data_IF_874468826444
#
_entry.id   IF_874468826444
#
_cell.length_a   1.000
_cell.length_b   1.000
_cell.length_c   1.000
_cell.angle_alpha   90.00
_cell.angle_beta   90.00
_cell.angle_gamma   90.00
#
_symmetry.space_group_name_H-M   'P 1'
#
loop_
_entity.id
_entity.type
_entity.pdbx_description
1 polymer ?
#
# COMPACT_ATOMS: atom_id res chain seq x y z
N UNK A 1 -9.04 46.63 13.91
CA UNK A 1 -8.73 45.44 13.64
C UNK A 1 -10.36 44.69 14.03
N UNK A 2 -10.58 44.61 12.37
CA UNK A 2 -11.34 44.00 12.63
C UNK A 2 -11.51 42.38 11.68
N UNK A 3 -11.89 41.62 12.84
CA UNK A 3 -11.51 40.22 12.78
C UNK A 3 -12.89 39.92 12.02
N UNK A 4 -12.84 39.05 10.92
CA UNK A 4 -14.01 38.51 10.46
C UNK A 4 -14.28 37.45 10.84
N UNK A 5 -15.54 37.24 11.30
CA UNK A 5 -16.09 35.84 11.54
C UNK A 5 -16.40 35.04 10.13
N UNK A 6 -15.51 34.10 9.49
CA UNK A 6 -16.13 33.41 8.73
C UNK A 6 -16.74 32.18 9.40
N UNK A 7 -17.90 31.54 8.60
CA UNK A 7 -18.62 30.63 9.06
C UNK A 7 -18.03 29.53 9.37
N UNK A 8 -17.73 28.68 10.56
CA UNK A 8 -17.32 27.55 10.74
C UNK A 8 -18.10 26.60 10.50
N UNK A 9 -17.82 25.91 9.43
CA UNK A 9 -17.99 24.25 8.99
C UNK A 9 -18.36 23.70 10.22
N UNK A 10 -19.94 23.14 10.03
CA UNK A 10 -20.51 22.47 10.93
C UNK A 10 -19.92 21.12 11.28
N UNK A 11 -18.63 20.65 12.39
CA UNK A 11 -18.03 19.48 12.73
C UNK A 11 -19.16 18.73 13.09
N UNK A 12 -19.50 17.17 11.42
CA UNK A 12 -20.42 16.43 11.77
C UNK A 12 -19.81 15.88 13.52
N UNK A 13 -21.52 15.60 14.32
CA UNK A 13 -21.33 14.64 15.57
C UNK A 13 -20.50 13.59 15.62
N UNK A 14 -19.19 13.64 16.02
CA UNK A 14 -18.85 12.29 16.37
C UNK A 14 -19.45 11.19 17.13
N UNK A 15 -20.24 10.44 16.04
CA UNK A 15 -21.22 9.53 16.85
C UNK A 15 -20.67 8.89 18.27
N UNK A 16 -21.09 9.70 19.36
CA UNK A 16 -20.46 9.14 21.36
C UNK A 16 -21.05 7.43 20.89
N UNK A 17 -19.96 6.93 21.04
CA UNK A 17 -20.46 4.95 21.47
C UNK A 17 -20.81 5.43 23.20
N UNK A 18 -22.02 5.32 23.20
CA UNK A 18 -22.73 4.89 24.67
C UNK A 18 -21.96 3.92 24.66
N UNK A 19 -21.38 3.95 25.86
CA UNK A 19 -21.06 2.57 26.46
C UNK A 19 -22.43 1.98 27.41
N UNK A 20 -23.26 1.35 26.75
CA UNK A 20 -24.17 0.09 27.54
C UNK A 20 -23.38 -0.14 28.36
N UNK A 21 -23.86 -0.80 29.68
CA UNK A 21 -23.20 -1.53 30.71
C UNK A 21 -23.71 -2.50 30.62
N UNK A 22 -22.94 -3.67 30.07
CA UNK A 22 -23.12 -4.98 29.34
C UNK A 22 -23.12 -6.02 30.87
N UNK A 23 -24.03 -6.77 31.48
CA UNK A 23 -24.25 -7.92 32.78
C UNK A 23 -23.42 -8.90 31.79
N UNK A 24 -22.68 -8.81 31.85
CA UNK A 24 -21.81 -10.67 31.46
C UNK A 24 -21.73 -11.81 31.78
N UNK A 25 -22.37 -12.66 32.06
CA UNK A 25 -22.19 -13.91 32.98
C UNK A 25 -20.77 -14.74 32.60
N UNK A 26 -20.04 -15.41 33.59
CA UNK A 26 -18.76 -15.65 33.24
C UNK A 26 -18.70 -16.65 31.85
N UNK A 27 -20.20 -17.77 32.15
CA UNK A 27 -20.09 -18.65 31.40
C UNK A 27 -20.12 -17.87 29.87
N UNK A 28 -20.48 -16.76 29.48
CA UNK A 28 -20.51 -16.03 27.95
C UNK A 28 -19.26 -15.67 27.83
N UNK A 29 -18.34 -15.66 28.26
CA UNK A 29 -16.57 -14.65 28.16
C UNK A 29 -16.17 -15.51 27.32
N UNK A 30 -15.98 -16.71 27.42
CA UNK A 30 -15.01 -17.63 26.37
C UNK A 30 -15.70 -17.25 24.50
N UNK A 31 -17.34 -17.13 24.46
CA UNK A 31 -17.82 -17.42 23.46
C UNK A 31 -17.58 -15.55 22.75
N UNK A 32 -17.69 -14.55 23.54
CA UNK A 32 -17.69 -13.21 23.85
C UNK A 32 -16.07 -13.22 23.25
N UNK A 33 -14.84 -13.69 23.62
CA UNK A 33 -14.03 -13.05 23.15
C UNK A 33 -13.71 -14.04 21.90
N UNK A 34 -14.24 -14.97 21.25
CA UNK A 34 -14.25 -15.53 20.28
C UNK A 34 -15.14 -14.97 19.22
N UNK A 35 -16.24 -14.34 19.60
CA UNK A 35 -16.64 -13.60 18.71
C UNK A 35 -15.98 -12.30 18.25
N UNK A 36 -15.67 -11.81 19.61
CA UNK A 36 -14.65 -10.58 19.09
C UNK A 36 -13.31 -10.73 18.28
N UNK A 37 -13.22 -11.67 18.18
CA UNK A 37 -11.81 -12.15 17.44
C UNK A 37 -11.82 -12.49 15.87
N UNK A 38 -13.16 -13.36 15.95
CA UNK A 38 -13.16 -13.20 14.61
C UNK A 38 -14.04 -11.80 13.95
N UNK A 39 -14.63 -11.16 14.59
CA UNK A 39 -15.05 -9.38 14.15
C UNK A 39 -13.65 -8.56 14.01
N UNK A 40 -12.32 -8.78 14.76
CA UNK A 40 -11.33 -8.16 14.65
C UNK A 40 -10.43 -8.40 13.34
N UNK A 41 -10.58 -10.01 13.02
CA UNK A 41 -10.29 -10.79 12.10
C UNK A 41 -10.71 -10.07 10.67
N UNK A 42 -11.61 -10.22 9.95
CA UNK A 42 -12.91 -9.93 9.33
C UNK A 42 -12.08 -8.49 8.82
N UNK A 43 -12.18 -7.69 9.78
CA UNK A 43 -11.87 -6.17 9.89
C UNK A 43 -10.58 -5.58 9.43
N UNK A 44 -10.04 -6.77 10.02
CA UNK A 44 -8.01 -6.23 9.91
C UNK A 44 -7.89 -7.24 7.92
N UNK A 45 -8.73 -8.28 7.51
CA UNK A 45 -8.86 -8.19 6.40
C UNK A 45 -9.21 -7.68 5.39
N UNK A 46 -10.38 -7.10 5.45
CA UNK A 46 -11.07 -5.72 5.11
C UNK A 46 -10.11 -4.77 4.21
N UNK A 47 -9.72 -4.16 6.13
CA UNK A 47 -8.53 -2.92 5.54
C UNK A 47 -7.23 -3.42 5.00
N UNK A 48 -6.87 -4.23 5.19
CA UNK A 48 -5.24 -4.73 4.19
C UNK A 48 -6.22 -4.91 2.97
N UNK A 49 -7.32 -5.93 2.31
CA UNK A 49 -7.94 -5.78 1.17
C UNK A 49 -7.63 -4.47 0.49
N UNK A 50 -8.36 -3.37 1.23
CA UNK A 50 -8.59 -1.85 0.56
C UNK A 50 -7.40 -1.43 0.29
N UNK A 51 -6.38 -1.19 1.46
CA UNK A 51 -5.03 -1.15 1.27
C UNK A 51 -4.49 -1.34 -0.20
N UNK A 52 -4.73 -3.12 -0.36
CA UNK A 52 -3.88 -3.33 -1.31
C UNK A 52 -4.64 -3.28 -3.11
N UNK A 53 -5.74 -3.14 -2.47
CA UNK A 53 -6.44 -2.82 -4.05
C UNK A 53 -6.09 -1.58 -4.52
N UNK A 54 -6.00 -0.33 -3.32
CA UNK A 54 -5.60 0.96 -3.59
C UNK A 54 -4.24 0.97 -4.46
N UNK A 55 -3.17 -0.22 -3.73
CA UNK A 55 -1.90 0.23 -4.25
C UNK A 55 -1.66 -0.85 -5.46
N UNK A 56 -2.48 -2.04 -5.39
CA UNK A 56 -2.46 -2.87 -7.31
C UNK A 56 -1.96 -1.36 -8.14
N UNK A 57 -3.09 -0.54 -8.69
CA UNK A 57 -2.51 0.10 -9.42
C UNK A 57 -1.49 1.29 -9.68
N UNK A 58 -1.52 1.52 -8.23
CA UNK A 58 0.19 2.02 -8.59
C UNK A 58 1.34 1.05 -9.14
N UNK A 59 1.52 0.23 -8.97
CA UNK A 59 2.15 -0.99 -8.91
C UNK A 59 2.09 -1.25 -10.80
N UNK A 60 1.16 -1.42 -11.24
CA UNK A 60 0.91 -1.46 -12.60
C UNK A 60 1.11 0.12 -13.06
N UNK A 61 1.47 1.53 -12.91
CA UNK A 61 1.89 2.23 -13.64
C UNK A 61 3.08 2.62 -13.01
N UNK A 62 3.77 1.67 -12.20
CA UNK A 62 5.29 1.79 -12.28
C UNK A 62 5.37 0.36 -13.25
N UNK A 63 5.36 -0.40 -13.53
CA UNK A 63 5.23 -1.57 -14.76
C UNK A 63 5.23 -0.89 -15.97
N UNK A 64 4.16 0.50 -16.17
CA UNK A 64 4.03 0.56 -17.33
C UNK A 64 5.05 1.63 -17.80
N UNK A 65 5.98 2.78 -16.62
CA UNK A 65 6.78 3.32 -16.69
C UNK A 65 7.93 2.64 -17.25
N UNK A 66 8.33 0.84 -16.97
CA UNK A 66 9.47 0.44 -17.24
C UNK A 66 9.15 -0.30 -18.59
N UNK A 67 8.23 -0.42 -18.84
CA UNK A 67 7.62 -0.20 -20.74
C UNK A 67 7.93 0.88 -21.47
N UNK A 68 7.89 1.77 -20.88
CA UNK A 68 8.24 2.96 -21.52
C UNK A 68 9.47 3.24 -21.97
N UNK A 69 10.28 3.22 -20.66
CA UNK A 69 11.74 3.46 -20.50
C UNK A 69 12.50 2.26 -21.32
N UNK A 70 12.04 1.00 -21.32
CA UNK A 70 12.72 -0.01 -22.52
C UNK A 70 12.54 0.63 -23.85
N UNK A 71 11.12 1.06 -24.05
CA UNK A 71 11.28 1.56 -26.01
C UNK A 71 12.14 2.56 -26.39
N UNK A 72 12.41 3.25 -25.15
CA UNK A 72 12.81 4.77 -25.42
C UNK A 72 14.60 4.45 -25.52
N UNK A 73 14.68 4.81 -27.09
CA UNK A 73 15.91 4.82 -27.45
C UNK A 73 16.11 6.40 -27.15
N UNK A 74 17.63 6.29 -26.34
CA UNK A 74 17.73 7.51 -25.65
C UNK A 74 18.82 8.02 -26.59
N UNK A 75 18.39 9.07 -27.11
CA UNK A 75 19.67 9.95 -28.27
C UNK A 75 20.67 10.89 -27.48
N UNK A 76 21.82 10.27 -27.85
CA UNK A 76 23.08 9.94 -27.14
C UNK A 76 24.17 10.60 -28.26
N UNK A 77 23.91 10.90 -28.99
CA UNK A 77 24.68 11.41 -30.15
C UNK A 77 25.58 12.26 -29.55
N UNK A 78 24.89 13.54 -29.08
CA UNK A 78 25.72 14.49 -28.74
C UNK A 78 26.41 14.55 -26.99
N UNK A 79 26.49 13.64 -26.45
CA UNK A 79 26.52 13.64 -24.69
C UNK A 79 28.37 12.71 -25.27
N UNK A 80 28.98 13.17 -24.10
CA UNK A 80 30.01 12.90 -23.80
C UNK A 80 30.08 11.01 -23.38
N UNK A 81 31.00 10.18 -24.27
CA UNK A 81 31.35 9.06 -24.28
C UNK A 81 31.17 8.52 -22.92
N UNK A 82 31.49 8.90 -22.06
CA UNK A 82 31.72 8.21 -20.57
C UNK A 82 30.52 8.67 -19.95
N UNK A 83 29.54 9.85 -19.92
CA UNK A 83 28.53 10.16 -19.95
C UNK A 83 27.17 9.54 -20.44
N UNK A 84 27.68 9.06 -21.73
CA UNK A 84 26.69 8.38 -22.24
C UNK A 84 26.71 6.69 -21.84
N UNK A 85 27.86 6.19 -21.50
CA UNK A 85 28.18 4.51 -20.92
C UNK A 85 27.21 4.90 -19.70
N UNK A 86 27.34 6.01 -18.53
CA UNK A 86 26.66 5.52 -17.32
C UNK A 86 24.75 6.16 -17.54
N UNK A 87 24.66 6.65 -17.98
CA UNK A 87 23.11 6.74 -18.20
C UNK A 87 22.16 5.52 -18.81
N UNK A 88 22.99 4.91 -20.00
CA UNK A 88 22.70 3.35 -20.56
C UNK A 88 22.71 2.90 -19.72
N UNK A 89 23.62 2.71 -18.39
CA UNK A 89 23.86 1.66 -17.51
C UNK A 89 22.90 2.03 -16.86
N UNK A 90 22.50 3.36 -15.83
CA UNK A 90 21.62 3.65 -14.88
C UNK A 90 20.05 3.21 -15.59
N UNK A 91 19.58 3.95 -16.81
CA UNK A 91 18.58 3.34 -17.48
C UNK A 91 18.58 1.71 -17.63
N UNK A 92 19.54 0.58 -17.77
CA UNK A 92 19.23 -0.33 -17.47
C UNK A 92 18.59 -0.61 -16.45
N UNK A 93 19.03 -0.63 -15.21
CA UNK A 93 19.24 -1.08 -13.79
C UNK A 93 17.84 -0.52 -13.43
N UNK A 94 17.20 0.52 -14.06
CA UNK A 94 15.71 1.11 -13.40
C UNK A 94 14.73 -0.06 -14.38
N UNK A 95 15.28 -0.03 -15.40
CA UNK A 95 14.20 -1.53 -16.07
C UNK A 95 14.41 -2.84 -15.33
N UNK A 96 15.19 -2.84 -14.62
CA UNK A 96 15.86 -4.24 -14.27
C UNK A 96 14.88 -4.31 -13.11
N UNK A 97 15.02 -3.31 -12.01
CA UNK A 97 14.21 -3.61 -11.24
C UNK A 97 13.19 -3.33 -11.63
N UNK A 98 12.30 -2.38 -12.31
CA UNK A 98 10.69 -2.60 -12.73
C UNK A 98 10.10 -3.47 -13.34
N UNK A 99 10.65 -4.40 -13.83
CA UNK A 99 10.45 -5.38 -14.61
C UNK A 99 10.49 -6.85 -14.11
N UNK A 100 11.91 -6.81 -13.43
CA UNK A 100 12.49 -7.82 -13.08
C UNK A 100 11.73 -9.16 -11.29
N UNK A 101 11.23 -7.85 -10.52
CA UNK A 101 11.08 -7.51 -9.26
C UNK A 101 9.78 -7.34 -8.49
N UNK A 102 9.22 -6.03 -9.57
CA UNK A 102 7.58 -5.70 -9.38
C UNK A 102 6.79 -6.57 -10.55
N UNK A 103 6.58 -7.78 -8.83
CA UNK A 103 5.43 -8.62 -9.50
C UNK A 103 3.78 -7.87 -9.16
N UNK A 104 2.89 -8.57 -9.68
CA UNK A 104 1.10 -8.24 -9.26
C UNK A 104 0.96 -8.72 -7.92
N UNK A 105 0.61 -7.47 -7.14
CA UNK A 105 0.13 -8.23 -6.03
C UNK A 105 -0.17 -9.32 -5.86
N UNK A 106 -0.08 -10.28 -4.90
CA UNK A 106 -0.96 -11.76 -4.46
C UNK A 106 -2.56 -10.91 -3.64
N UNK A 107 -3.59 -12.07 -4.03
CA UNK A 107 -4.91 -11.33 -3.31
C UNK A 107 -4.83 -11.94 -2.25
N UNK A 108 -5.37 -11.46 -0.78
CA UNK A 108 -5.55 -11.74 0.50
C UNK A 108 -6.81 -11.80 0.47
N UNK A 109 -7.17 -13.37 1.48
CA UNK A 109 -8.49 -13.99 1.34
C UNK A 109 -8.70 -14.54 3.16
N UNK A 110 -6.96 -14.50 3.53
CA UNK A 110 -6.63 -15.40 5.04
C UNK A 110 -5.50 -14.32 5.70
N UNK A 111 -6.11 -14.47 6.69
CA UNK A 111 -4.53 -13.54 7.66
C UNK A 111 -3.03 -14.38 7.35
N UNK A 112 -3.00 -15.46 7.09
CA UNK A 112 -1.49 -15.87 7.02
C UNK A 112 -1.24 -15.14 5.33
N UNK A 113 -2.27 -15.59 4.29
CA UNK A 113 -1.82 -15.01 3.46
C UNK A 113 -1.49 -13.02 3.08
N UNK A 114 -1.89 -12.54 3.83
CA UNK A 114 -1.66 -11.68 4.40
C UNK A 114 -0.44 -10.80 5.31
N UNK A 115 0.10 -12.08 6.18
CA UNK A 115 1.46 -12.33 6.51
C UNK A 115 2.56 -12.40 5.22
N UNK A 116 2.12 -13.36 4.24
CA UNK A 116 3.21 -14.11 3.21
C UNK A 116 3.22 -12.34 2.21
N UNK A 117 1.88 -11.64 2.05
CA UNK A 117 1.92 -10.58 1.64
C UNK A 117 2.71 -9.25 2.13
N UNK A 118 2.72 -9.48 3.53
CA UNK A 118 4.03 -8.64 4.16
C UNK A 118 5.15 -8.79 4.03
N UNK A 119 5.69 -10.13 3.78
CA UNK A 119 7.24 -10.18 3.95
C UNK A 119 7.48 -10.19 2.68
N UNK A 120 6.52 -10.25 1.15
CA UNK A 120 6.61 -10.00 0.19
C UNK A 120 6.71 -8.75 -0.55
N UNK A 121 6.10 -7.71 0.06
CA UNK A 121 5.95 -6.51 0.18
C UNK A 121 7.94 -5.94 0.80
N UNK A 122 8.12 -6.43 1.88
CA UNK A 122 9.12 -6.11 2.68
C UNK A 122 10.60 -6.59 1.88
N UNK A 123 10.76 -7.46 0.91
CA UNK A 123 11.83 -7.64 0.02
C UNK A 123 11.48 -7.02 -0.99
N UNK A 124 10.12 -6.47 -1.76
CA UNK A 124 10.34 -5.84 -3.02
C UNK A 124 10.62 -4.38 -2.82
N UNK A 125 10.36 -4.17 -1.24
CA UNK A 125 11.12 -2.51 -1.42
C UNK A 125 12.29 -2.52 -0.60
N UNK A 126 12.50 -4.00 -0.53
CA UNK A 126 14.19 -3.08 -0.24
C UNK A 126 15.04 -3.39 -1.55
N UNK A 127 14.38 -3.98 -2.50
CA UNK A 127 15.40 -4.57 -3.65
C UNK A 127 14.81 -2.65 -4.35
N UNK A 128 13.75 -2.44 -4.12
CA UNK A 128 13.57 -1.02 -4.86
C UNK A 128 13.88 0.36 -4.57
N UNK A 129 14.59 0.41 -2.99
CA UNK A 129 14.54 1.14 -2.55
C UNK A 129 16.68 0.93 -1.77
N UNK A 130 17.05 0.29 -2.28
CA UNK A 130 18.39 -0.20 -2.00
C UNK A 130 19.58 0.62 -3.27
#
# INVERSE_FOLDING_TARGET
MVFGWGKKKSIEPTVESNSVNQNITLSDVPQIISDLSKLRESQTLSEIKNLRNNTAPLIDDLMKIGIVLEKDNLNIDDIDKHLAIIVVRGKQQVIDILKKDVKNLMQVSTITEAKKLDYFLIQLLKKVGD
#
